data_IF_196397908665
#
_entry.id   IF_196397908665
#
_cell.length_a   1.000
_cell.length_b   1.000
_cell.length_c   1.000
_cell.angle_alpha   90.00
_cell.angle_beta   90.00
_cell.angle_gamma   90.00
#
_symmetry.space_group_name_H-M   'P 1'
#
loop_
_entity.id
_entity.type
_entity.pdbx_description
1 polymer ?
#
# COMPACT_ATOMS: atom_id res chain seq x y z
N UNK A 1 10.61 -31.14 0.78
CA UNK A 1 11.28 -30.71 0.03
C UNK A 1 10.44 -28.99 -0.51
N UNK A 2 11.08 -28.08 -0.13
CA UNK A 2 11.13 -26.93 0.20
C UNK A 2 10.70 -26.43 -1.53
N UNK A 3 9.76 -25.90 -1.85
CA UNK A 3 9.18 -25.19 -2.98
C UNK A 3 9.49 -23.44 -3.29
N UNK A 4 11.32 -23.47 -2.42
CA UNK A 4 11.36 -21.79 -2.83
C UNK A 4 11.58 -21.58 -4.14
N UNK A 5 10.84 -20.60 -4.85
CA UNK A 5 11.16 -19.92 -6.19
C UNK A 5 12.19 -19.26 -6.72
N UNK A 6 13.26 -19.16 -5.24
CA UNK A 6 14.76 -18.46 -6.10
C UNK A 6 15.25 -18.70 -7.32
N UNK A 7 14.97 -20.36 -7.71
CA UNK A 7 16.34 -20.71 -8.52
C UNK A 7 15.48 -21.29 -10.08
N UNK A 8 14.84 -20.36 -10.34
CA UNK A 8 14.28 -20.63 -11.40
C UNK A 8 14.57 -20.13 -12.86
N UNK A 9 15.94 -19.39 -12.75
CA UNK A 9 16.64 -18.73 -13.35
C UNK A 9 17.84 -19.55 -13.80
N UNK A 10 18.31 -19.95 -12.35
CA UNK A 10 20.05 -20.46 -13.21
C UNK A 10 19.80 -21.59 -14.31
N UNK A 11 18.64 -21.79 -14.55
CA UNK A 11 18.68 -22.44 -16.22
C UNK A 11 19.22 -21.97 -17.21
N UNK A 12 18.96 -20.75 -17.38
CA UNK A 12 18.61 -19.91 -18.66
C UNK A 12 19.73 -18.80 -18.62
N UNK A 13 20.64 -18.38 -17.54
CA UNK A 13 21.45 -17.49 -17.22
C UNK A 13 22.48 -17.10 -16.41
N UNK A 14 24.00 -17.37 -16.71
CA UNK A 14 24.98 -17.80 -16.02
C UNK A 14 25.31 -16.70 -14.84
N UNK A 15 24.74 -15.83 -14.88
CA UNK A 15 25.43 -15.24 -13.46
C UNK A 15 23.62 -14.50 -13.12
N UNK A 16 23.33 -13.61 -11.58
CA UNK A 16 22.36 -13.29 -11.01
C UNK A 16 23.18 -12.38 -10.10
N UNK A 17 22.98 -10.93 -10.13
CA UNK A 17 23.71 -10.20 -9.39
C UNK A 17 22.12 -9.14 -9.18
N UNK A 18 22.55 -8.86 -7.62
CA UNK A 18 21.62 -7.92 -7.27
C UNK A 18 22.36 -6.12 -7.00
N UNK A 19 21.59 -6.05 -8.09
CA UNK A 19 22.02 -4.29 -8.76
C UNK A 19 20.98 -3.42 -7.35
N UNK A 20 21.54 -2.40 -6.40
CA UNK A 20 21.00 -0.91 -5.58
C UNK A 20 21.02 -0.36 -6.93
N UNK A 21 19.77 -0.26 -7.55
CA UNK A 21 19.45 0.95 -7.88
C UNK A 21 19.27 2.16 -7.08
N UNK A 22 20.08 3.50 -7.30
CA UNK A 22 19.82 4.84 -6.83
C UNK A 22 18.27 4.84 -6.74
N UNK A 23 17.36 4.86 -5.58
CA UNK A 23 16.05 5.70 -5.93
C UNK A 23 16.21 6.72 -6.23
N UNK A 24 15.36 7.65 -7.07
CA UNK A 24 15.61 8.78 -7.87
C UNK A 24 16.32 9.83 -6.93
N UNK A 25 17.13 10.91 -7.47
CA UNK A 25 17.27 12.22 -6.66
C UNK A 25 16.07 13.22 -6.97
N UNK A 26 15.61 13.45 -5.70
CA UNK A 26 14.30 14.37 -5.44
C UNK A 26 13.63 13.97 -4.58
N UNK A 27 12.13 14.73 -4.41
CA UNK A 27 11.44 14.56 -3.56
C UNK A 27 11.16 12.94 -2.36
N UNK A 28 10.70 13.36 -1.40
CA UNK A 28 10.04 11.82 -1.24
C UNK A 28 8.82 11.87 -1.59
N UNK A 29 8.20 10.66 -2.27
CA UNK A 29 6.73 10.83 -2.50
C UNK A 29 6.26 9.28 -1.74
N UNK A 30 5.32 9.72 -0.76
CA UNK A 30 4.09 8.32 0.23
C UNK A 30 3.57 8.00 -0.31
N UNK A 31 3.05 6.72 -0.45
CA UNK A 31 2.16 6.26 -1.46
C UNK A 31 1.04 5.91 -0.37
N UNK A 32 0.19 6.36 0.19
CA UNK A 32 -0.91 5.30 1.35
C UNK A 32 -2.19 4.95 0.29
N UNK A 33 -1.95 3.34 0.28
CA UNK A 33 -3.15 2.88 0.17
C UNK A 33 -4.29 2.61 0.72
N UNK A 34 -5.69 2.51 0.16
CA UNK A 34 -6.73 2.30 0.38
C UNK A 34 -7.39 1.37 1.23
N UNK A 35 -8.55 1.15 2.38
CA UNK A 35 -8.45 0.46 2.83
C UNK A 35 -8.85 -1.42 2.19
N UNK A 36 -8.38 -2.53 3.13
CA UNK A 36 -7.95 -3.51 2.05
C UNK A 36 -7.21 -3.56 1.18
N UNK A 37 -6.57 -2.78 0.43
CA UNK A 37 -5.59 -2.88 -0.39
C UNK A 37 -4.03 -2.74 0.41
N UNK A 38 -3.05 -3.10 -0.77
CA UNK A 38 -1.60 -2.64 -0.23
C UNK A 38 -1.07 -2.13 -1.43
N UNK A 39 0.50 -1.67 -0.70
CA UNK A 39 1.22 -1.02 -1.10
C UNK A 39 1.06 -1.11 -2.71
N UNK A 40 1.06 -2.67 -3.06
CA UNK A 40 1.28 -2.92 -4.35
C UNK A 40 -0.21 -2.32 -5.37
N UNK A 41 -0.87 -1.45 -4.83
CA UNK A 41 -1.48 -0.87 -5.46
C UNK A 41 -1.38 0.14 -6.26
N UNK A 42 0.32 0.41 -6.05
CA UNK A 42 1.07 1.70 -6.90
C UNK A 42 2.21 1.25 -7.61
N UNK A 43 1.99 -0.01 -8.05
CA UNK A 43 3.00 -0.60 -8.75
C UNK A 43 3.20 0.70 -9.53
N UNK A 44 2.46 0.55 -10.56
CA UNK A 44 2.77 0.86 -12.03
C UNK A 44 3.47 2.82 -11.75
N UNK A 45 2.54 3.28 -10.53
CA UNK A 45 2.83 4.43 -10.46
C UNK A 45 4.28 4.50 -10.10
N UNK A 46 4.29 4.02 -8.79
CA UNK A 46 5.87 3.42 -8.88
C UNK A 46 6.80 3.28 -9.95
N UNK A 47 6.44 2.56 -10.70
CA UNK A 47 6.69 2.29 -12.34
C UNK A 47 7.40 3.83 -12.57
N UNK A 48 6.65 4.76 -12.72
CA UNK A 48 6.47 6.34 -13.67
C UNK A 48 7.27 7.16 -12.44
N UNK A 49 6.82 7.58 -11.37
CA UNK A 49 7.63 8.28 -10.48
C UNK A 49 9.25 7.58 -9.83
N UNK A 50 9.82 6.01 -9.65
CA UNK A 50 11.15 6.22 -8.98
C UNK A 50 11.83 7.06 -10.12
N UNK A 51 11.73 7.00 -11.18
CA UNK A 51 13.13 8.29 -11.98
C UNK A 51 13.03 9.46 -11.69
N UNK A 52 12.61 10.15 -11.46
CA UNK A 52 12.65 11.59 -10.50
C UNK A 52 12.22 12.29 -9.19
N UNK A 53 11.97 10.78 -8.40
CA UNK A 53 11.87 11.42 -6.67
C UNK A 53 11.82 9.73 -5.99
N UNK A 54 12.42 9.86 -4.73
CA UNK A 54 12.25 8.68 -3.64
C UNK A 54 11.04 8.53 -3.24
N UNK A 55 10.63 6.92 -4.13
CA UNK A 55 8.97 6.84 -3.88
C UNK A 55 9.02 6.07 -2.26
N UNK A 56 8.34 6.06 -1.95
CA UNK A 56 7.77 5.18 -0.45
C UNK A 56 6.74 4.66 -0.68
N UNK A 57 6.41 3.55 -1.03
CA UNK A 57 4.83 2.65 -0.26
C UNK A 57 4.93 1.57 0.36
N UNK A 58 3.82 1.14 1.86
CA UNK A 58 4.24 0.66 2.28
C UNK A 58 3.09 0.40 2.94
N UNK A 59 2.98 -1.57 3.25
CA UNK A 59 1.19 -1.81 3.98
C UNK A 59 1.17 -1.03 5.31
N UNK A 60 -0.38 -0.48 5.13
CA UNK A 60 -0.87 -0.58 6.72
C UNK A 60 -1.31 -1.36 7.76
N UNK A 61 -1.27 -1.05 8.68
CA UNK A 61 -1.35 -2.14 9.82
C UNK A 61 -2.59 -2.91 9.28
N UNK A 62 -2.71 -4.57 9.67
CA UNK A 62 -3.60 -5.44 8.90
C UNK A 62 -4.01 -5.72 7.42
N UNK A 63 -2.98 -5.25 6.61
CA UNK A 63 -2.81 -5.17 5.64
C UNK A 63 -1.30 -5.67 4.84
N UNK A 64 -1.90 -5.96 3.63
CA UNK A 64 -0.55 -6.79 2.94
C UNK A 64 0.42 -7.62 3.95
N UNK A 65 2.34 -7.35 4.29
CA UNK A 65 2.79 -7.46 5.31
C UNK A 65 3.18 -7.13 6.73
N UNK A 66 2.31 -5.75 6.75
CA UNK A 66 2.67 -5.34 8.31
C UNK A 66 1.94 -5.80 9.16
N UNK A 67 2.58 -6.30 10.39
CA UNK A 67 2.48 -7.12 11.35
C UNK A 67 2.59 -6.25 12.33
N UNK A 68 1.89 -6.47 13.37
CA UNK A 68 2.39 -5.72 14.52
C UNK A 68 1.82 -6.18 15.92
N UNK A 69 1.27 -5.77 17.19
CA UNK A 69 0.95 -6.03 18.44
C UNK A 69 -0.22 -6.43 18.52
N UNK A 70 -0.97 -5.95 17.56
CA UNK A 70 -3.15 -5.44 17.55
C UNK A 70 -3.05 -5.36 15.58
N UNK A 71 -2.96 -6.18 15.45
CA UNK A 71 -3.62 -6.06 13.97
C UNK A 71 -4.88 -5.79 13.64
N UNK A 72 -5.97 -5.86 14.63
CA UNK A 72 -7.38 -5.65 14.45
C UNK A 72 -7.62 -4.09 15.03
N UNK A 73 -6.66 -3.16 15.48
CA UNK A 73 -6.92 -1.77 15.89
C UNK A 73 -6.57 -0.78 14.79
N UNK A 74 -7.36 -1.06 13.94
CA UNK A 74 -7.61 -0.29 12.86
C UNK A 74 -7.82 1.32 13.28
N UNK A 75 -8.32 1.84 13.99
CA UNK A 75 -8.92 3.36 14.66
C UNK A 75 -8.00 4.24 13.40
N UNK A 76 -8.15 5.55 13.14
CA UNK A 76 -7.54 6.18 12.68
C UNK A 76 -5.69 7.14 13.42
N UNK A 77 -6.46 7.24 14.65
CA UNK A 77 -5.60 7.64 15.19
C UNK A 77 -4.05 6.72 15.19
N UNK A 78 -4.42 5.68 15.58
CA UNK A 78 -3.39 4.25 15.69
C UNK A 78 -2.73 4.35 14.60
N UNK A 79 -3.48 4.33 12.61
CA UNK A 79 -2.79 3.93 11.72
C UNK A 79 -2.11 5.77 11.64
N UNK A 80 -2.37 6.72 11.72
CA UNK A 80 -1.53 8.04 12.05
C UNK A 80 -0.38 7.78 12.79
N UNK A 81 -0.56 7.11 13.75
CA UNK A 81 0.86 7.05 14.36
C UNK A 81 1.45 6.27 13.93
N UNK A 82 1.31 5.23 13.46
CA UNK A 82 1.80 3.70 12.47
C UNK A 82 2.35 4.56 11.41
N UNK A 83 1.56 5.92 10.67
CA UNK A 83 2.59 6.27 9.80
C UNK A 83 3.66 7.24 9.76
N UNK A 84 3.38 7.95 11.04
CA UNK A 84 4.14 8.86 11.13
C UNK A 84 5.46 8.06 11.86
N UNK A 85 5.56 6.92 12.14
CA UNK A 85 6.66 6.17 13.00
C UNK A 85 7.25 5.69 11.56
N UNK A 86 6.41 5.13 10.38
CA UNK A 86 7.26 4.59 9.34
C UNK A 86 8.34 5.88 8.73
N UNK A 87 7.53 7.25 8.87
CA UNK A 87 8.07 8.93 7.96
C UNK A 87 8.89 8.80 8.62
N UNK A 88 9.31 8.78 10.31
CA UNK A 88 10.23 9.04 10.80
C UNK A 88 11.40 8.41 10.87
N UNK A 89 11.11 6.81 10.00
CA UNK A 89 12.19 5.51 10.25
C UNK A 89 12.51 6.03 8.82
N UNK A 90 11.69 6.59 7.37
CA UNK A 90 12.34 6.30 6.45
C UNK A 90 12.92 7.49 5.40
N UNK A 91 12.29 9.07 6.10
CA UNK A 91 12.92 10.00 5.87
C UNK A 91 12.86 10.53 7.66
N UNK A 92 14.54 10.24 7.67
CA UNK A 92 14.53 10.60 9.14
C UNK A 92 15.02 12.06 9.35
N UNK A 93 14.90 12.89 10.27
CA UNK A 93 15.23 14.47 10.38
C UNK A 93 16.56 14.40 10.30
N UNK A 94 17.08 15.78 9.42
CA UNK A 94 18.77 15.70 8.91
C UNK A 94 19.38 16.20 10.43
N UNK A 95 20.31 15.07 10.87
CA UNK A 95 21.08 15.72 12.26
C UNK A 95 21.90 16.50 11.78
N UNK A 96 22.27 17.77 12.00
CA UNK A 96 22.99 19.17 12.37
C UNK A 96 24.52 19.04 11.71
N UNK A 97 24.78 19.58 10.34
CA UNK A 97 25.88 19.97 9.99
C UNK A 97 25.62 20.29 8.16
N UNK A 98 24.46 19.89 7.74
CA UNK A 98 25.26 19.55 5.82
C UNK A 98 24.23 20.55 5.45
N UNK A 99 24.74 21.41 4.96
CA UNK A 99 24.02 22.97 3.98
C UNK A 99 22.85 22.50 2.59
N UNK A 100 22.36 21.26 3.39
CA UNK A 100 21.64 20.80 1.78
C UNK A 100 20.20 20.91 2.47
N UNK A 101 19.25 21.66 1.77
CA UNK A 101 17.93 21.41 1.99
C UNK A 101 16.86 20.61 2.47
N UNK A 102 16.54 20.12 3.44
CA UNK A 102 15.60 19.15 3.45
C UNK A 102 14.93 18.61 2.94
N UNK A 103 14.76 17.39 2.82
CA UNK A 103 14.29 16.88 1.30
C UNK A 103 12.97 16.78 1.26
N UNK A 104 12.36 17.37 -0.08
CA UNK A 104 10.79 17.79 0.14
C UNK A 104 9.91 16.64 0.41
N UNK A 105 8.58 16.59 0.99
CA UNK A 105 7.86 15.20 0.77
C UNK A 105 6.51 15.64 0.48
N UNK A 106 6.19 14.70 -0.51
CA UNK A 106 4.62 14.68 -0.70
C UNK A 106 3.86 13.50 -0.08
N UNK A 107 2.65 13.55 0.10
CA UNK A 107 1.97 12.43 0.82
C UNK A 107 0.71 12.37 0.01
N UNK A 108 0.41 11.08 -1.02
CA UNK A 108 -0.56 11.14 -1.92
C UNK A 108 -1.31 9.58 -1.41
N UNK A 109 -2.58 9.75 -1.06
CA UNK A 109 -3.29 9.15 -0.96
C UNK A 109 -5.01 8.81 -1.52
N UNK A 110 -4.82 7.13 -1.34
CA UNK A 110 -6.28 7.09 -2.18
C UNK A 110 -7.18 6.31 -0.85
N UNK A 111 -8.44 6.95 -1.11
CA UNK A 111 -9.63 6.41 0.06
C UNK A 111 -9.05 6.54 1.33
N UNK A 112 -8.95 5.50 2.19
CA UNK A 112 -8.67 5.43 3.76
C UNK A 112 -7.16 6.42 3.73
N UNK A 113 -5.79 6.00 2.75
CA UNK A 113 -4.57 6.36 2.77
C UNK A 113 -4.94 8.15 2.78
N UNK A 114 -6.09 8.64 1.89
CA UNK A 114 -6.13 10.08 1.56
C UNK A 114 -6.82 10.65 2.71
N UNK A 115 -6.96 9.99 3.59
CA UNK A 115 -8.17 10.86 5.03
C UNK A 115 -6.93 10.21 6.01
N UNK A 116 -6.00 9.73 6.02
CA UNK A 116 -4.71 9.03 6.55
C UNK A 116 -3.52 10.54 6.56
N UNK A 117 -3.68 10.53 4.84
CA UNK A 117 -2.66 11.64 4.27
C UNK A 117 -2.80 13.26 4.60
N UNK A 118 -4.06 13.22 4.86
CA UNK A 118 -4.86 14.73 5.57
C UNK A 118 -4.79 15.00 7.25
N UNK A 119 -4.68 13.72 8.18
CA UNK A 119 -4.68 13.53 9.09
C UNK A 119 -3.41 13.98 9.82
N UNK A 120 -1.97 12.86 9.25
CA UNK A 120 -0.98 12.84 9.46
C UNK A 120 -0.65 14.70 9.14
N UNK A 121 -0.41 15.29 8.04
CA UNK A 121 -0.62 16.30 7.89
C UNK A 121 -0.76 17.83 8.85
N UNK A 122 -2.37 17.14 9.22
CA UNK A 122 -2.62 17.94 10.29
C UNK A 122 -1.45 18.19 12.03
N UNK A 123 -0.88 17.03 11.99
CA UNK A 123 -0.01 16.66 13.28
C UNK A 123 1.11 17.86 13.25
N UNK A 124 1.56 18.35 11.86
CA UNK A 124 2.27 19.39 11.62
C UNK A 124 3.59 18.28 12.15
N UNK A 125 3.81 16.94 12.08
CA UNK A 125 5.17 16.03 12.47
C UNK A 125 5.82 15.69 11.39
N UNK A 126 5.95 16.25 10.24
CA UNK A 126 6.11 15.78 9.45
C UNK A 126 6.74 17.62 8.65
N UNK A 127 7.69 18.02 9.29
CA UNK A 127 8.01 19.33 8.64
C UNK A 127 8.58 19.61 7.06
N UNK A 128 9.37 18.67 6.15
CA UNK A 128 8.90 18.59 5.21
C UNK A 128 8.13 18.44 4.12
N UNK A 129 6.66 18.30 4.57
CA UNK A 129 5.84 18.02 3.94
C UNK A 129 5.22 19.44 3.40
N UNK A 130 5.43 19.19 1.75
CA UNK A 130 4.98 20.01 1.00
C UNK A 130 3.23 20.17 0.31
N UNK A 131 2.81 18.96 0.59
CA UNK A 131 1.72 18.83 -0.09
C UNK A 131 1.13 17.95 0.63
N UNK A 132 -0.10 17.31 0.19
CA UNK A 132 -0.90 16.07 0.44
C UNK A 132 -2.19 16.20 -0.75
N UNK A 133 -1.97 15.07 -1.64
CA UNK A 133 -2.98 14.70 -2.66
C UNK A 133 -3.89 13.66 -2.30
N UNK A 134 -4.73 13.80 -2.56
CA UNK A 134 -6.20 12.74 -2.17
C UNK A 134 -6.83 12.49 -3.18
N UNK A 135 -6.82 11.06 -3.57
CA UNK A 135 -7.99 10.50 -4.42
C UNK A 135 -8.61 9.69 -4.18
N UNK A 136 -9.94 10.01 -4.55
CA UNK A 136 -11.35 9.50 -4.28
C UNK A 136 -11.76 9.02 -3.18
N UNK A 137 -11.42 10.37 -2.20
CA UNK A 137 -11.88 10.59 -0.34
C UNK A 137 -12.77 12.36 -1.02
N UNK A 138 -13.70 11.74 -0.11
CA UNK A 138 -14.42 13.03 -0.05
C UNK A 138 -15.51 12.86 1.27
N UNK A 139 -15.40 13.83 2.90
CA UNK A 139 -16.04 13.69 4.07
C UNK A 139 -17.57 13.30 3.74
N UNK A 140 -18.00 14.21 2.92
CA UNK A 140 -19.73 14.05 2.77
C UNK A 140 -19.80 12.73 1.85
N UNK A 141 -19.34 12.59 0.64
CA UNK A 141 -19.60 11.63 -0.31
C UNK A 141 -18.85 9.69 0.75
N UNK A 142 -18.03 9.94 1.60
CA UNK A 142 -17.60 8.54 2.10
C UNK A 142 -18.37 8.10 3.08
N UNK A 143 -19.49 8.70 3.73
CA UNK A 143 -20.40 8.69 4.59
C UNK A 143 -21.48 7.90 4.13
N UNK A 144 -21.84 8.73 2.58
CA UNK A 144 -23.06 8.35 1.53
C UNK A 144 -22.52 6.87 1.20
N UNK A 145 -21.22 6.40 0.76
CA UNK A 145 -20.61 5.34 0.02
C UNK A 145 -20.17 4.10 1.22
N UNK A 146 -20.00 4.84 2.52
CA UNK A 146 -20.20 3.43 3.88
C UNK A 146 -21.32 2.38 2.94
N UNK A 147 -22.53 3.35 2.94
CA UNK A 147 -23.67 2.69 2.50
C UNK A 147 -23.57 1.67 1.20
N UNK A 148 -22.78 2.05 0.30
CA UNK A 148 -21.97 0.94 -0.51
C UNK A 148 -21.02 0.11 -0.91
N UNK A 149 -20.46 0.52 0.18
CA UNK A 149 -19.48 -0.55 0.69
C UNK A 149 -20.12 -1.80 1.45
N UNK A 150 -20.89 -1.65 2.10
CA UNK A 150 -21.89 -3.35 2.16
C UNK A 150 -22.45 -4.05 1.14
N UNK A 151 -22.39 -3.82 0.02
CA UNK A 151 -23.12 -3.99 -1.32
C UNK A 151 -21.55 -4.29 -2.26
N UNK A 152 -20.29 -3.88 -2.12
CA UNK A 152 -18.99 -4.33 -2.15
C UNK A 152 -18.67 -5.26 -1.38
N UNK A 153 -18.88 -5.32 -0.68
CA UNK A 153 -18.47 -6.64 0.44
C UNK A 153 -19.10 -7.84 0.43
N UNK A 154 -20.58 -7.48 0.25
CA UNK A 154 -21.36 -8.42 0.24
C UNK A 154 -20.88 -9.38 -1.50
N UNK A 155 -20.52 -8.74 -2.60
CA UNK A 155 -20.09 -9.20 -3.81
C UNK A 155 -18.24 -9.55 -3.72
N UNK A 156 -18.15 -9.75 -2.81
CA UNK A 156 -16.77 -10.23 -2.53
C UNK A 156 -16.67 -11.32 -2.15
N UNK A 157 -16.05 -12.44 -3.25
CA UNK A 157 -16.30 -13.65 -2.79
C UNK A 157 -15.13 -13.98 -0.91
N UNK A 158 -15.81 -14.63 -0.42
CA UNK A 158 -15.25 -14.83 1.02
C UNK A 158 -13.91 -16.18 0.95
N UNK A 159 -13.92 -16.52 -0.16
CA UNK A 159 -12.55 -17.43 -0.55
C UNK A 159 -12.27 -17.74 -1.72
N UNK A 160 -10.89 -18.29 -2.29
CA UNK A 160 -10.69 -18.21 -3.98
C UNK A 160 -9.69 -20.02 -3.50
N UNK A 161 -9.86 -20.72 -4.75
CA UNK A 161 -9.27 -21.47 -4.92
C UNK A 161 -7.99 -21.55 -4.86
N UNK A 162 -7.63 -20.22 -5.60
CA UNK A 162 -6.23 -19.90 -6.50
C UNK A 162 -6.18 -18.74 -6.74
N UNK A 163 -4.78 -18.20 -6.70
CA UNK A 163 -4.78 -17.04 -6.93
C UNK A 163 -4.84 -16.19 -8.30
N UNK A 164 -4.65 -17.28 -9.48
CA UNK A 164 -5.86 -17.23 -10.83
C UNK A 164 -6.72 -16.65 -10.94
N UNK A 165 -7.88 -17.00 -10.09
CA UNK A 165 -9.23 -17.14 -9.70
C UNK A 165 -9.30 -15.86 -8.87
N UNK A 166 -8.70 -15.19 -8.02
CA UNK A 166 -9.13 -14.18 -7.76
C UNK A 166 -8.58 -13.30 -8.90
N UNK A 167 -8.06 -13.11 -9.09
CA UNK A 167 -7.26 -12.36 -10.36
C UNK A 167 -8.13 -12.23 -11.79
N UNK A 168 -9.01 -13.16 -12.20
CA UNK A 168 -9.82 -13.50 -12.91
C UNK A 168 -10.97 -12.76 -12.37
N UNK A 169 -11.54 -12.75 -11.13
CA UNK A 169 -12.72 -12.30 -10.41
C UNK A 169 -12.54 -10.84 -10.28
N UNK A 170 -11.29 -10.25 -9.63
CA UNK A 170 -11.06 -9.01 -9.90
C UNK A 170 -11.26 -8.18 -11.18
N UNK A 171 -10.70 -8.49 -12.05
CA UNK A 171 -10.50 -8.24 -13.56
C UNK A 171 -12.57 -8.08 -14.02
N UNK A 172 -12.75 -9.12 -13.93
CA UNK A 172 -14.25 -8.97 -14.01
C UNK A 172 -15.30 -8.69 -13.59
N UNK A 173 -15.10 -8.50 -12.17
CA UNK A 173 -15.73 -7.47 -11.06
C UNK A 173 -15.65 -5.63 -11.40
N UNK A 174 -14.87 -5.85 -12.36
CA UNK A 174 -14.28 -4.42 -12.45
C UNK A 174 -13.95 -3.40 -11.40
N UNK A 175 -12.91 -4.15 -10.40
CA UNK A 175 -12.17 -4.05 -9.88
C UNK A 175 -11.00 -3.18 -9.53
N UNK A 176 -10.55 -4.11 -10.51
CA UNK A 176 -9.37 -3.67 -11.04
C UNK A 176 -9.35 -3.67 -12.44
N UNK A 177 -9.00 -2.60 -13.20
CA UNK A 177 -9.16 -2.76 -14.74
C UNK A 177 -8.03 -2.56 -15.87
N UNK A 178 -6.68 -2.49 -15.13
CA UNK A 178 -5.65 -2.73 -15.79
C UNK A 178 -4.95 -4.05 -15.39
N UNK A 179 -4.95 -4.86 -16.56
CA UNK A 179 -4.07 -6.53 -16.68
C UNK A 179 -2.69 -7.19 -15.97
N UNK A 180 -1.89 -5.56 -16.02
CA UNK A 180 -0.38 -5.69 -15.20
C UNK A 180 -0.98 -5.25 -13.52
N UNK A 181 -1.85 -4.40 -13.45
CA UNK A 181 -1.51 -4.11 -12.56
C UNK A 181 -2.13 -5.40 -11.10
N UNK A 182 -3.59 -5.57 -11.68
CA UNK A 182 -3.93 -6.73 -11.23
C UNK A 182 -3.22 -8.14 -10.90
N UNK A 183 -2.36 -8.61 -11.70
CA UNK A 183 -1.17 -9.60 -11.48
C UNK A 183 -0.72 -9.47 -10.08
N UNK A 184 -0.27 -7.97 -10.31
CA UNK A 184 1.06 -7.61 -9.32
C UNK A 184 0.31 -7.62 -7.64
N UNK A 185 -1.20 -6.57 -8.03
CA UNK A 185 -1.66 -5.92 -6.48
C UNK A 185 -2.52 -7.07 -6.09
N UNK A 186 -3.58 -8.16 -6.43
CA UNK A 186 -4.41 -8.70 -5.87
C UNK A 186 -3.59 -10.12 -4.78
N UNK A 187 -2.77 -10.90 -5.37
CA UNK A 187 -1.97 -11.76 -4.79
C UNK A 187 -1.48 -11.37 -3.33
N UNK A 188 -1.04 -9.99 -3.34
CA UNK A 188 -0.62 -9.15 -1.92
C UNK A 188 -1.55 -9.31 -0.85
N UNK A 189 -2.66 -9.05 -1.52
CA UNK A 189 -4.45 -8.71 -0.88
C UNK A 189 -4.96 -9.93 -0.09
N UNK A 190 -4.10 -11.23 -0.06
CA UNK A 190 -4.37 -12.74 -0.02
C UNK A 190 -4.14 -13.41 0.94
N UNK A 191 -4.43 -13.91 1.96
CA UNK A 191 -3.80 -15.00 3.19
C UNK A 191 -3.86 -16.50 2.39
N UNK A 192 -3.10 -17.66 2.66
CA UNK A 192 -3.03 -18.51 2.17
C UNK A 192 -3.65 -19.50 3.33
N UNK A 193 -4.45 -20.03 3.28
CA UNK A 193 -5.04 -21.14 4.32
C UNK A 193 -4.16 -22.38 4.95
N UNK A 194 -4.31 -23.41 5.87
CA UNK A 194 -4.01 -24.57 5.70
C UNK A 194 -4.62 -25.64 4.99
N UNK A 195 -5.23 -25.40 4.14
CA UNK A 195 -6.42 -26.25 3.67
C UNK A 195 -6.08 -25.26 1.67
N UNK A 196 -5.25 -24.70 1.81
CA UNK A 196 -5.03 -24.10 0.04
C UNK A 196 -5.67 -23.24 -0.02
N UNK A 197 -6.53 -22.67 0.39
CA UNK A 197 -7.50 -21.67 0.18
C UNK A 197 -7.49 -20.56 0.35
N UNK A 198 -7.38 -19.16 -0.29
CA UNK A 198 -7.20 -18.38 -0.06
C UNK A 198 -8.32 -17.78 0.30
N UNK A 199 -7.95 -16.08 1.38
CA UNK A 199 -9.08 -15.78 2.21
C UNK A 199 -8.23 -14.03 1.85
N UNK A 200 -8.75 -13.52 2.36
CA UNK A 200 -8.79 -11.95 2.26
C UNK A 200 -8.02 -11.16 3.56
N UNK A 201 -6.74 -10.92 3.51
CA UNK A 201 -6.26 -10.54 4.44
C UNK A 201 -7.04 -9.33 5.44
N UNK A 202 -6.98 -8.38 5.05
CA UNK A 202 -7.69 -7.75 5.82
C UNK A 202 -9.40 -7.81 6.00
N UNK A 203 -9.71 -7.33 7.22
CA UNK A 203 -11.24 -7.44 7.69
C UNK A 203 -11.65 -6.04 7.02
N UNK A 204 -11.75 -5.74 5.68
CA UNK A 204 -12.35 -4.35 5.40
C UNK A 204 -13.47 -3.59 5.87
N UNK A 205 -14.15 -4.60 6.59
CA UNK A 205 -15.63 -4.10 7.22
C UNK A 205 -14.97 -3.56 8.46
N UNK A 206 -14.34 -3.87 9.35
CA UNK A 206 -13.40 -3.00 10.27
C UNK A 206 -13.11 -1.79 9.99
N UNK A 207 -12.14 -1.59 8.96
CA UNK A 207 -11.56 -0.33 8.70
C UNK A 207 -12.09 1.18 7.85
N UNK A 208 -13.61 0.44 8.22
CA UNK A 208 -14.73 1.31 7.93
C UNK A 208 -15.57 2.11 8.81
N UNK A 209 -15.12 1.84 10.16
CA UNK A 209 -15.80 2.43 11.54
C UNK A 209 -14.37 3.44 11.83
#
# INVERSE_FOLDING_TARGET
MTDAYDDVWAKYFDSKEDLVLPNGDGPHVVLLHGGGYTSLTWCLVTAILKENCTVHAFDLRGHGQTHTSNDDDLSIDTLVQDTLHVLDHVIPPKTDGADQENPQTIIVGHSLGGALGVRVAATGRVPSLEGVMVIDVVEGTAMASLKHMGAILERRPSRFRSYKDAIHWALHSGTVHNPEAVEVSIPSQLKQLEDGSLVWKTDLASSAK
#
